data_IF_230151173723
#
_entry.id   IF_230151173723
#
_cell.length_a   1.000
_cell.length_b   1.000
_cell.length_c   1.000
_cell.angle_alpha   90.00
_cell.angle_beta   90.00
_cell.angle_gamma   90.00
#
_symmetry.space_group_name_H-M   'P 1'
#
loop_
_entity.id
_entity.type
_entity.pdbx_description
1 polymer ?
#
# COMPACT_ATOMS: atom_id res chain seq x y z
N UNK A 1 -4.09 47.37 26.12
CA UNK A 1 -4.37 47.09 25.73
C UNK A 1 -5.55 46.86 24.99
N UNK A 2 -5.73 47.72 23.44
CA UNK A 2 -7.00 47.41 23.23
C UNK A 2 -7.95 46.74 22.87
N UNK A 3 -9.26 46.60 23.13
CA UNK A 3 -10.33 45.65 23.00
C UNK A 3 -10.06 45.31 21.81
N UNK A 4 -10.14 45.71 20.76
CA UNK A 4 -9.42 45.43 19.78
C UNK A 4 -8.56 44.45 19.14
N UNK A 5 -7.57 44.62 19.73
CA UNK A 5 -6.03 43.90 19.79
C UNK A 5 -6.65 42.22 20.49
N UNK A 6 -7.50 42.45 21.72
CA UNK A 6 -7.40 41.44 22.17
C UNK A 6 -8.63 40.60 21.63
N UNK A 7 -9.83 40.97 21.18
CA UNK A 7 -10.65 40.28 20.15
C UNK A 7 -9.78 39.73 18.62
N UNK A 8 -8.77 40.27 18.09
CA UNK A 8 -8.02 40.22 17.04
C UNK A 8 -7.39 38.67 17.36
N UNK A 9 -6.73 38.80 18.59
CA UNK A 9 -5.60 37.47 18.74
C UNK A 9 -6.68 36.38 19.00
N UNK A 10 -7.72 36.77 19.79
CA UNK A 10 -8.90 35.36 20.04
C UNK A 10 -9.03 35.15 18.94
N UNK A 11 -9.81 35.75 17.61
CA UNK A 11 -9.73 35.25 16.11
C UNK A 11 -8.91 34.09 16.02
N UNK A 12 -7.49 35.06 15.84
CA UNK A 12 -6.52 34.21 15.32
C UNK A 12 -6.07 32.80 15.74
N UNK A 13 -6.07 32.82 17.04
CA UNK A 13 -6.39 31.34 18.22
C UNK A 13 -7.37 30.68 17.71
N UNK A 14 -8.54 31.12 17.93
CA UNK A 14 -9.60 29.85 17.29
C UNK A 14 -9.73 30.09 16.05
N UNK A 15 -9.07 30.42 14.86
CA UNK A 15 -8.84 30.02 13.37
C UNK A 15 -7.46 28.92 13.40
N UNK A 16 -6.74 29.08 14.23
CA UNK A 16 -5.59 27.96 14.23
C UNK A 16 -5.89 26.86 14.97
N UNK A 17 -6.90 26.64 15.76
CA UNK A 17 -7.23 25.58 16.24
C UNK A 17 -8.51 25.09 15.32
N UNK A 18 -9.17 25.87 15.23
CA UNK A 18 -10.23 25.35 13.89
C UNK A 18 -8.98 24.94 12.63
N UNK A 19 -8.40 25.19 12.05
CA UNK A 19 -7.70 24.44 11.25
C UNK A 19 -6.84 23.20 11.31
N UNK A 20 -6.68 23.13 12.52
CA UNK A 20 -5.53 22.18 13.05
C UNK A 20 -6.40 20.90 13.40
N UNK A 21 -7.80 21.72 14.41
CA UNK A 21 -8.70 20.26 14.60
C UNK A 21 -9.71 20.08 13.90
N UNK A 22 -9.61 20.60 12.62
CA UNK A 22 -10.97 19.93 11.69
C UNK A 22 -10.43 18.87 11.00
N UNK A 23 -8.90 18.96 10.31
CA UNK A 23 -8.32 17.88 9.89
C UNK A 23 -8.50 16.42 10.83
N UNK A 24 -9.26 16.40 12.44
CA UNK A 24 -9.04 15.44 12.89
C UNK A 24 -10.43 14.91 12.88
N UNK A 25 -11.37 15.74 12.55
CA UNK A 25 -12.86 15.33 12.56
C UNK A 25 -13.51 15.23 11.48
N UNK A 26 -12.39 15.32 10.04
CA UNK A 26 -12.93 14.75 8.59
C UNK A 26 -12.73 13.01 8.45
N UNK A 27 -13.81 12.41 8.66
CA UNK A 27 -13.93 11.00 8.02
C UNK A 27 -13.87 10.87 6.47
N UNK A 28 -13.07 10.27 5.76
CA UNK A 28 -12.84 10.37 4.68
C UNK A 28 -13.59 10.70 4.14
N UNK A 29 -14.29 12.28 3.34
CA UNK A 29 -14.43 12.40 2.14
C UNK A 29 -13.77 12.11 0.52
N UNK A 30 -13.05 11.33 -0.17
CA UNK A 30 -12.53 11.19 -0.92
C UNK A 30 -11.89 11.90 -1.41
N UNK A 31 -10.52 12.36 -1.09
CA UNK A 31 -9.59 13.23 -1.95
C UNK A 31 -8.47 12.82 -2.26
N UNK A 32 -8.71 12.21 -3.95
CA UNK A 32 -8.29 12.03 -5.04
C UNK A 32 -7.46 12.94 -5.30
N UNK A 33 -6.19 11.78 -4.79
CA UNK A 33 -4.70 12.11 -4.56
C UNK A 33 -3.95 11.20 -4.43
N UNK A 34 -3.04 10.30 -5.22
CA UNK A 34 -2.39 9.84 -5.46
C UNK A 34 -0.75 9.42 -4.80
N UNK A 35 -1.75 9.41 -2.97
CA UNK A 35 -0.54 8.97 -1.85
C UNK A 35 -1.57 8.09 -1.24
N UNK A 36 -1.61 6.98 -1.42
CA UNK A 36 -2.47 6.32 -0.34
C UNK A 36 -1.83 6.03 0.69
N UNK A 37 -1.90 6.20 2.24
CA UNK A 37 -1.89 5.96 3.63
C UNK A 37 -2.69 4.69 3.68
N UNK A 38 -2.25 3.39 3.24
CA UNK A 38 -3.59 2.10 3.74
C UNK A 38 -3.59 2.40 5.18
N UNK A 39 -4.12 3.12 5.69
CA UNK A 39 -4.44 3.11 7.16
C UNK A 39 -5.74 2.57 7.14
N UNK A 40 -6.42 2.05 6.57
CA UNK A 40 -7.98 1.33 6.46
C UNK A 40 -8.08 -0.29 5.58
N UNK A 41 -6.82 -0.62 6.34
CA UNK A 41 -7.79 -2.22 6.69
C UNK A 41 -7.41 -3.64 8.07
N UNK A 42 -8.72 -3.61 8.46
CA UNK A 42 -8.78 -4.29 9.33
C UNK A 42 -8.47 -5.95 8.84
N UNK A 43 -7.83 -5.85 7.81
CA UNK A 43 -7.21 -6.95 7.16
C UNK A 43 -6.08 -6.59 6.43
N UNK A 44 -5.07 -6.12 6.59
CA UNK A 44 -3.72 -6.40 6.08
C UNK A 44 -3.86 -7.99 6.55
N UNK A 45 -3.03 -8.44 5.56
CA UNK A 45 -2.62 -9.52 6.06
C UNK A 45 -1.11 -9.68 6.92
N UNK A 46 -1.49 -10.86 8.14
CA UNK A 46 -0.33 -10.93 8.70
C UNK A 46 1.21 -10.15 8.21
N UNK A 47 1.44 -10.88 6.91
CA UNK A 47 2.57 -10.54 6.36
C UNK A 47 3.00 -9.33 5.63
N UNK A 48 2.07 -8.63 5.43
CA UNK A 48 2.17 -6.93 5.20
C UNK A 48 2.48 -6.10 6.61
N UNK A 49 1.79 -6.40 7.43
CA UNK A 49 1.95 -6.00 8.89
C UNK A 49 3.41 -6.58 9.46
N UNK A 50 3.75 -7.86 8.97
CA UNK A 50 5.41 -7.71 9.57
C UNK A 50 5.68 -6.90 8.88
N UNK A 51 5.96 -6.87 7.54
CA UNK A 51 6.20 -6.18 6.32
C UNK A 51 6.59 -4.70 6.83
N UNK A 52 5.90 -3.96 7.17
CA UNK A 52 5.66 -2.42 7.70
C UNK A 52 6.49 -2.55 8.90
N UNK A 53 6.43 -3.48 9.76
CA UNK A 53 6.89 -3.28 10.94
C UNK A 53 8.64 -3.29 11.01
N UNK A 54 8.95 -4.63 10.10
CA UNK A 54 10.67 -4.67 9.93
C UNK A 54 11.13 -3.54 9.39
N UNK A 55 10.24 -2.61 7.90
CA UNK A 55 11.11 -1.50 7.64
C UNK A 55 10.76 -0.31 8.49
N UNK A 56 9.57 -0.27 8.91
CA UNK A 56 10.36 0.63 10.43
C UNK A 56 11.20 0.86 10.82
N UNK A 57 10.68 -0.28 11.85
CA UNK A 57 12.10 -1.17 12.39
C UNK A 57 13.52 -0.36 12.22
N UNK A 58 14.11 -0.48 10.31
CA UNK A 58 14.82 -0.09 9.90
C UNK A 58 15.30 1.53 10.07
N UNK A 59 14.28 1.85 9.40
CA UNK A 59 14.25 3.18 9.31
C UNK A 59 14.50 4.01 10.91
N UNK A 60 13.90 3.91 11.54
CA UNK A 60 13.90 3.51 12.85
C UNK A 60 15.95 3.91 13.74
N UNK A 61 16.26 2.86 12.96
CA UNK A 61 17.71 2.36 13.71
C UNK A 61 18.82 3.25 12.72
N UNK A 62 18.61 3.53 11.64
CA UNK A 62 19.00 4.49 10.59
C UNK A 62 18.86 5.76 10.97
N UNK A 63 17.97 6.34 11.45
CA UNK A 63 17.70 7.88 12.14
C UNK A 63 18.10 7.93 13.55
N UNK A 64 18.41 6.99 14.18
CA UNK A 64 18.91 6.97 15.54
C UNK A 64 20.78 7.11 15.16
N UNK A 65 21.19 6.06 14.04
CA UNK A 65 22.63 6.26 13.84
C UNK A 65 23.05 7.74 13.39
N UNK A 66 21.66 8.36 12.66
CA UNK A 66 21.79 9.26 11.90
C UNK A 66 21.95 10.52 12.88
N UNK A 67 21.00 10.65 13.84
CA UNK A 67 21.01 11.66 14.70
C UNK A 67 22.13 11.26 15.78
N UNK A 68 22.87 10.10 15.66
CA UNK A 68 24.44 10.29 16.54
C UNK A 68 23.59 9.34 17.82
N UNK A 69 22.03 9.17 18.02
CA UNK A 69 21.95 8.59 19.14
C UNK A 69 22.56 7.34 19.09
N UNK A 70 22.75 6.37 18.83
CA UNK A 70 23.34 5.00 18.45
C UNK A 70 24.51 5.32 18.30
N UNK A 71 25.46 4.17 18.49
CA UNK A 71 26.37 3.69 18.07
C UNK A 71 26.78 2.91 16.57
N UNK A 72 27.62 2.95 15.91
CA UNK A 72 27.82 2.47 14.41
C UNK A 72 28.16 0.83 14.99
N UNK A 73 28.24 0.35 15.79
CA UNK A 73 28.58 -1.14 16.63
C UNK A 73 27.53 -1.57 16.74
N UNK A 74 26.52 -0.86 17.34
CA UNK A 74 25.01 -0.94 17.47
C UNK A 74 24.25 -1.12 16.72
N UNK A 75 24.25 -0.02 15.78
CA UNK A 75 24.04 -0.06 14.25
C UNK A 75 23.76 -0.87 13.26
N UNK A 76 24.81 -1.76 13.24
CA UNK A 76 25.39 -2.74 12.36
C UNK A 76 24.86 -4.19 13.00
N UNK A 77 24.89 -4.21 14.17
CA UNK A 77 24.37 -5.46 14.63
C UNK A 77 22.75 -5.42 14.43
N UNK A 78 22.28 -4.50 14.46
CA UNK A 78 20.86 -4.24 14.42
C UNK A 78 20.45 -4.46 13.01
N UNK A 79 20.69 -3.74 12.50
CA UNK A 79 21.08 -3.94 10.55
C UNK A 79 21.52 -5.24 9.93
N UNK A 80 21.99 -6.32 10.40
CA UNK A 80 22.65 -7.66 10.36
C UNK A 80 21.43 -8.01 10.52
N UNK A 81 21.12 -8.17 11.53
CA UNK A 81 19.62 -8.61 11.96
C UNK A 81 18.19 -8.48 11.39
N UNK A 82 18.10 -6.93 10.63
CA UNK A 82 17.03 -6.66 10.53
C UNK A 82 16.40 -6.87 8.51
N UNK A 83 18.23 -6.77 7.96
CA UNK A 83 18.08 -6.74 6.51
C UNK A 83 17.91 -8.00 6.13
N UNK A 84 18.16 -9.08 6.57
CA UNK A 84 17.77 -10.26 6.00
C UNK A 84 16.20 -10.57 6.05
N UNK A 85 15.16 -10.53 6.73
CA UNK A 85 13.72 -10.45 7.03
C UNK A 85 13.00 -9.09 6.05
N UNK A 86 13.61 -8.25 5.69
CA UNK A 86 13.18 -6.94 4.65
C UNK A 86 13.42 -8.08 3.34
N UNK A 87 14.64 -8.91 2.93
CA UNK A 87 14.93 -9.25 1.72
C UNK A 87 13.79 -10.41 2.17
N UNK A 88 13.56 -10.93 2.92
CA UNK A 88 12.94 -12.49 2.59
C UNK A 88 11.27 -12.24 2.48
N UNK A 89 10.95 -10.83 2.57
CA UNK A 89 9.49 -10.63 2.87
C UNK A 89 9.16 -10.03 1.18
N UNK A 90 10.15 -9.35 0.97
CA UNK A 90 10.22 -8.98 -0.72
C UNK A 90 10.33 -10.08 -1.70
N UNK A 91 10.96 -10.87 -1.00
CA UNK A 91 11.39 -12.06 -2.23
C UNK A 91 9.31 -13.16 -2.16
N UNK A 92 9.04 -12.92 -1.28
CA UNK A 92 7.65 -13.52 -0.87
C UNK A 92 6.75 -12.95 -1.53
N UNK A 93 6.64 -11.68 -1.28
CA UNK A 93 6.00 -10.83 -2.27
C UNK A 93 5.85 -10.89 -3.72
N UNK A 94 7.02 -10.73 -4.10
CA UNK A 94 7.62 -10.94 -5.93
C UNK A 94 6.97 -12.32 -6.11
N UNK A 95 7.30 -13.22 -5.32
CA UNK A 95 6.47 -14.84 -6.03
C UNK A 95 4.66 -14.71 -5.68
N UNK A 96 4.44 -14.50 -4.77
CA UNK A 96 3.09 -13.67 -4.58
C UNK A 96 2.43 -13.47 -5.44
N UNK A 97 3.14 -12.21 -5.90
CA UNK A 97 2.13 -11.40 -7.45
C UNK A 97 3.07 -12.10 -8.97
N UNK A 98 3.73 -12.85 -8.60
CA UNK A 98 4.20 -13.74 -9.90
C UNK A 98 3.22 -14.68 -10.53
N UNK A 99 3.31 -15.83 -8.75
CA UNK A 99 1.80 -16.59 -8.94
C UNK A 99 0.30 -15.83 -9.05
N UNK A 100 0.08 -14.80 -9.02
CA UNK A 100 -1.07 -14.39 -9.08
C UNK A 100 -1.02 -13.63 -10.58
N UNK A 101 -0.25 -13.46 -11.11
CA UNK A 101 -0.29 -13.18 -12.68
C UNK A 101 -0.43 -14.42 -13.68
N UNK A 102 0.58 -15.84 -13.37
CA UNK A 102 0.43 -16.70 -13.83
C UNK A 102 -0.98 -16.64 -14.30
N UNK A 103 -1.79 -17.23 -12.96
CA UNK A 103 -2.93 -17.96 -12.94
C UNK A 103 -4.11 -16.70 -13.87
N UNK A 104 -4.02 -15.93 -13.80
CA UNK A 104 -4.97 -14.58 -14.14
C UNK A 104 -4.57 -15.17 -15.59
N UNK A 105 -3.22 -14.36 -16.24
CA UNK A 105 -3.01 -15.27 -17.47
C UNK A 105 -3.17 -16.31 -18.34
N UNK A 106 -3.08 -17.59 -17.36
CA UNK A 106 -3.85 -19.13 -17.88
C UNK A 106 -5.06 -19.22 -17.81
N UNK A 107 -5.58 -18.24 -17.38
CA UNK A 107 -7.28 -18.54 -17.07
C UNK A 107 -7.71 -17.66 -18.05
N UNK A 108 -7.24 -16.28 -18.80
CA UNK A 108 -7.54 -15.49 -20.15
C UNK A 108 -7.21 -16.79 -20.79
N UNK A 109 -6.32 -16.88 -21.29
CA UNK A 109 -5.74 -18.07 -22.27
C UNK A 109 -7.21 -19.45 -22.27
N UNK A 110 -7.29 -19.99 -21.68
CA UNK A 110 -8.39 -21.49 -21.84
C UNK A 110 -9.57 -20.33 -22.23
N UNK A 111 -10.25 -18.91 -21.43
CA UNK A 111 -11.08 -18.69 -22.24
C UNK A 111 -11.33 -17.94 -23.31
N UNK A 112 -9.87 -17.64 -23.90
CA UNK A 112 -10.11 -17.49 -25.34
C UNK A 112 -9.85 -18.73 -26.34
N UNK A 113 -9.25 -19.93 -25.53
CA UNK A 113 -9.17 -21.19 -26.33
C UNK A 113 -10.75 -21.92 -26.67
N UNK A 114 -11.43 -21.72 -25.32
CA UNK A 114 -12.83 -22.07 -25.40
C UNK A 114 -13.74 -21.24 -26.23
N UNK A 115 -13.66 -20.35 -26.72
CA UNK A 115 -14.29 -19.24 -28.01
C UNK A 115 -13.92 -19.65 -29.20
N UNK A 116 -12.43 -19.91 -29.07
CA UNK A 116 -12.53 -20.48 -30.77
C UNK A 116 -12.67 -21.92 -30.97
N UNK A 117 -12.94 -23.12 -30.00
CA UNK A 117 -13.18 -24.14 -30.44
C UNK A 117 -14.76 -24.60 -30.19
N UNK A 118 -15.75 -23.06 -30.02
CA UNK A 118 -16.80 -22.86 -29.97
C UNK A 118 -17.51 -22.19 -31.86
N UNK A 119 -16.32 -21.70 -32.28
CA UNK A 119 -16.50 -20.98 -33.60
C UNK A 119 -16.65 -22.02 -34.57
N UNK A 120 -15.41 -23.09 -34.46
CA UNK A 120 -15.13 -23.72 -34.83
C UNK A 120 -16.40 -24.76 -35.53
N UNK A 121 -16.52 -25.41 -34.25
CA UNK A 121 -17.47 -26.52 -34.19
C UNK A 121 -18.93 -25.96 -34.44
N UNK A 122 -19.24 -24.46 -34.45
CA UNK A 122 -20.37 -23.57 -34.80
C UNK A 122 -19.99 -24.09 -36.27
N UNK A 123 -19.44 -23.54 -37.24
CA UNK A 123 -19.16 -23.69 -38.48
C UNK A 123 -19.06 -24.98 -38.89
N UNK A 124 -18.20 -25.72 -38.24
CA UNK A 124 -18.52 -27.28 -38.99
C UNK A 124 -20.28 -27.85 -38.89
N UNK A 125 -20.74 -27.43 -37.80
CA UNK A 125 -22.35 -27.72 -37.81
C UNK A 125 -23.29 -27.35 -38.95
N UNK A 126 -22.55 -25.88 -38.95
CA UNK A 126 -23.48 -25.19 -40.22
C UNK A 126 -23.09 -25.71 -41.51
N UNK A 127 -21.65 -26.76 -42.07
CA UNK A 127 -21.59 -27.36 -42.92
C UNK A 127 -22.08 -28.76 -43.15
N UNK A 128 -22.02 -28.39 -42.42
CA UNK A 128 -23.12 -30.57 -41.66
C UNK A 128 -24.30 -31.00 -42.06
N UNK A 129 -24.82 -29.13 -42.11
CA UNK A 129 -26.72 -29.10 -42.54
C UNK A 129 -26.57 -28.94 -43.71
N UNK A 130 -26.07 -28.60 -44.69
CA UNK A 130 -26.22 -27.14 -45.85
C UNK A 130 -25.86 -28.68 -46.66
N UNK A 131 -25.41 -30.13 -46.71
CA UNK A 131 -25.24 -31.33 -47.35
C UNK A 131 -25.90 -32.23 -46.96
#
# INVERSE_FOLDING_TARGET
MDPITIVAVGILLAMTVYLVGSPLFRKEDEIDLDWEPALETAGSTDQEAEKKAVFAALAEIEFDYQMGKMSEQDYRELKEMLQPKAVELLQQEEKAVGKKRGKDLSAQIEEELEKELERELAEIRRRARQE
#
